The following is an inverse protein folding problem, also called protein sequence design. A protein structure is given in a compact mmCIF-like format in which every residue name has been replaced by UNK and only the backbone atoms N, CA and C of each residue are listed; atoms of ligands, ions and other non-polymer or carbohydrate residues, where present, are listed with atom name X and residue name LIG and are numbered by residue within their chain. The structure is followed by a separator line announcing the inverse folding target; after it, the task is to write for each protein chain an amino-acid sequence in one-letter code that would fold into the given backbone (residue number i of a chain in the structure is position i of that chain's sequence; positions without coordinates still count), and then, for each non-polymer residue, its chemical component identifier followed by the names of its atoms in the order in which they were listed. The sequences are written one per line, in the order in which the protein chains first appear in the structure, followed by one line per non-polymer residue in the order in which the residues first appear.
data_IF_079765454724
#
_entry.id   IF_079765454724
#
_cell.length_a   1.000
_cell.length_b   1.000
_cell.length_c   1.000
_cell.angle_alpha   90.00
_cell.angle_beta   90.00
_cell.angle_gamma   90.00
#
_symmetry.space_group_name_H-M   'P 1'
#
loop_
_entity.id
_entity.type
_entity.pdbx_description
1 polymer ?
#
# COMPACT_ATOMS: atom_id res chain seq x y z
N UNK A 1 -6.31 4.71 -4.18
CA UNK A 1 -6.45 3.02 -4.47
C UNK A 1 -6.54 2.28 -2.96
N UNK A 2 -7.45 1.12 -3.02
CA UNK A 2 -7.63 0.64 -2.02
C UNK A 2 -6.33 -0.26 -1.13
N UNK A 3 -6.14 -0.40 -0.28
CA UNK A 3 -5.28 -1.51 0.71
C UNK A 3 -6.34 -2.03 1.51
N UNK A 4 -6.14 -3.78 1.44
CA UNK A 4 -6.70 -4.43 2.83
C UNK A 4 -6.41 -4.45 4.13
N UNK A 5 -6.57 -4.61 5.27
CA UNK A 5 -6.10 -4.75 6.19
C UNK A 5 -6.90 -6.11 6.74
N UNK A 6 -5.55 -6.97 6.75
CA UNK A 6 -6.25 -8.33 7.23
C UNK A 6 -5.39 -9.05 8.46
N UNK A 7 -6.02 -10.04 9.37
CA UNK A 7 -5.16 -10.45 10.26
C UNK A 7 -6.24 -11.61 11.49
N UNK A 8 -6.17 -12.39 11.77
CA UNK A 8 -6.78 -12.90 12.90
C UNK A 8 -7.37 -12.04 14.25
N UNK A 9 -8.41 -12.60 15.03
CA UNK A 9 -8.76 -11.61 15.89
C UNK A 9 -7.75 -11.81 16.74
N UNK A 10 -7.73 -10.56 17.37
CA UNK A 10 -6.84 -10.08 18.66
C UNK A 10 -5.49 -10.14 18.12
N UNK A 11 -5.21 -9.60 17.34
CA UNK A 11 -3.44 -9.53 17.02
C UNK A 11 -3.60 -7.87 16.53
N UNK A 12 -4.22 -6.72 16.95
CA UNK A 12 -4.41 -5.30 17.62
C UNK A 12 -4.51 -4.55 15.69
N UNK A 13 -5.78 -5.49 15.12
CA UNK A 13 -5.73 -4.93 13.40
C UNK A 13 -6.78 -3.74 13.50
N UNK A 14 -7.88 -4.08 14.58
CA UNK A 14 -8.86 -3.17 14.72
C UNK A 14 -8.54 -2.28 15.74
N UNK A 15 -7.26 -1.81 16.10
CA UNK A 15 -6.55 -1.04 17.40
C UNK A 15 -5.79 0.09 16.38
N UNK A 16 -4.91 -0.97 15.26
CA UNK A 16 -4.33 -0.30 13.99
C UNK A 16 -5.06 0.50 13.27
N UNK A 17 -6.57 0.39 12.87
CA UNK A 17 -7.50 0.63 11.86
C UNK A 17 -7.52 1.96 12.63
N UNK A 18 -8.33 1.95 14.39
CA UNK A 18 -9.04 3.49 14.75
C UNK A 18 -7.54 4.20 14.41
N UNK A 19 -6.58 3.56 14.73
CA UNK A 19 -5.29 5.07 14.64
C UNK A 19 -5.37 5.14 13.30
N UNK A 20 -5.67 4.74 12.14
CA UNK A 20 -5.57 5.19 10.74
C UNK A 20 -6.87 6.38 10.83
N UNK A 21 -8.03 5.66 11.40
CA UNK A 21 -9.05 6.58 11.06
C UNK A 21 -8.78 7.53 11.86
N UNK A 22 -8.89 7.95 12.69
CA UNK A 22 -8.14 8.97 13.66
C UNK A 22 -7.24 10.05 12.90
N UNK A 23 -6.49 9.63 12.45
CA UNK A 23 -6.09 10.48 11.48
C UNK A 23 -6.08 11.03 10.20
N UNK A 24 -7.12 10.04 9.84
CA UNK A 24 -7.39 10.67 8.67
C UNK A 24 -8.64 11.48 8.82
N UNK A 25 -9.26 11.15 9.89
CA UNK A 25 -10.38 12.48 10.43
C UNK A 25 -9.84 13.90 10.56
N UNK A 26 -8.60 14.18 10.69
CA UNK A 26 -7.98 15.60 10.45
C UNK A 26 -7.29 15.83 9.70
N UNK A 27 -7.64 14.51 8.47
CA UNK A 27 -7.27 15.22 7.24
C UNK A 27 -8.99 15.37 6.23
N UNK A 28 -9.39 15.36 6.81
CA UNK A 28 -11.32 15.95 6.46
C UNK A 28 -11.10 17.06 5.05
N UNK A 29 -10.32 17.66 4.69
CA UNK A 29 -10.48 18.80 3.56
C UNK A 29 -10.34 17.69 2.48
N UNK A 30 -10.25 16.17 2.20
CA UNK A 30 -10.35 15.87 0.48
C UNK A 30 -11.91 16.10 -0.28
N UNK A 31 -12.04 16.63 -1.51
CA UNK A 31 -13.12 17.14 -2.17
C UNK A 31 -13.83 15.63 -2.33
N UNK A 32 -14.58 14.53 -1.94
CA UNK A 32 -14.47 13.20 -2.94
C UNK A 32 -14.41 11.98 -1.79
N UNK A 33 -14.14 12.15 -0.78
CA UNK A 33 -14.11 10.52 0.62
C UNK A 33 -15.94 10.94 1.20
N UNK A 34 -16.26 9.87 -0.12
CA UNK A 34 -17.78 9.29 0.81
C UNK A 34 -17.10 8.37 2.00
N UNK A 35 -17.40 8.97 3.26
CA UNK A 35 -17.51 7.96 4.39
C UNK A 35 -18.23 6.81 4.43
N UNK A 36 -17.55 5.45 4.25
CA UNK A 36 -18.02 4.61 4.16
C UNK A 36 -17.52 3.92 5.58
N UNK A 37 -18.42 2.85 5.91
CA UNK A 37 -18.17 2.07 7.44
C UNK A 37 -17.15 1.45 7.00
N UNK A 38 -16.27 1.03 7.73
CA UNK A 38 -15.06 0.45 7.55
C UNK A 38 -13.94 0.52 6.04
N UNK A 39 -13.90 2.00 6.22
CA UNK A 39 -13.06 2.86 5.39
C UNK A 39 -11.77 4.02 5.94
N UNK A 40 -10.68 3.37 6.43
CA UNK A 40 -9.82 5.15 6.58
C UNK A 40 -9.44 5.28 5.65
N UNK A 41 -9.54 6.79 5.29
CA UNK A 41 -8.39 7.43 4.47
C UNK A 41 -7.66 8.28 5.30
N UNK A 42 -6.15 8.83 4.56
CA UNK A 42 -5.66 8.62 5.52
C UNK A 42 -4.69 9.86 4.63
N UNK A 43 -3.68 11.07 5.01
CA UNK A 43 -2.71 11.42 4.26
C UNK A 43 -1.52 10.67 4.19
N UNK A 44 -0.24 10.60 3.13
CA UNK A 44 0.57 9.89 2.39
C UNK A 44 1.42 11.23 3.70
N UNK A 45 2.22 10.75 4.63
CA UNK A 45 3.07 12.24 5.14
C UNK A 45 4.08 12.02 4.04
N UNK A 46 4.50 14.05 3.95
CA UNK A 46 5.68 13.84 2.71
C UNK A 46 6.34 15.03 3.56
N UNK A 47 7.47 15.02 3.98
CA UNK A 47 8.08 16.37 4.73
C UNK A 47 8.76 16.93 3.44
N UNK A 48 8.52 16.90 2.10
CA UNK A 48 9.04 17.49 0.89
C UNK A 48 8.40 19.16 0.98
N UNK A 49 6.89 18.70 1.53
CA UNK A 49 5.95 19.63 1.20
C UNK A 49 6.18 20.93 2.21
N UNK A 50 6.95 20.26 3.19
CA UNK A 50 7.11 21.31 4.36
C UNK A 50 8.48 22.12 3.92
N UNK A 51 9.50 21.58 3.08
CA UNK A 51 10.22 22.52 2.73
C UNK A 51 9.94 23.63 1.51
N UNK A 52 8.84 22.94 0.77
CA UNK A 52 8.70 23.93 -0.52
C UNK A 52 7.19 24.85 0.26
N UNK A 53 6.76 24.67 1.44
CA UNK A 53 6.24 25.86 2.11
C UNK A 53 7.18 26.55 2.38
N UNK A 54 8.05 26.21 2.87
CA UNK A 54 9.21 27.57 3.66
C UNK A 54 9.59 28.64 2.21
N UNK A 55 10.02 27.51 0.78
CA UNK A 55 10.86 28.26 -0.23
C UNK A 55 9.34 29.19 -0.79
N UNK A 56 8.27 28.86 -0.75
CA UNK A 56 7.51 29.40 -1.43
C UNK A 56 6.65 30.40 -1.03
N UNK A 57 6.79 30.40 0.66
CA UNK A 57 5.61 31.03 1.40
C UNK A 57 4.67 30.89 1.06
N UNK A 58 3.94 29.27 1.07
CA UNK A 58 2.85 29.27 0.18
C UNK A 58 1.84 29.43 1.29
N UNK A 59 0.33 29.67 0.98
CA UNK A 59 -1.15 29.31 2.04
C UNK A 59 -1.66 28.10 2.13
N UNK A 60 -1.05 26.67 1.49
CA UNK A 60 -1.74 25.99 1.88
C UNK A 60 -0.73 25.02 1.35
N UNK A 61 -0.85 23.95 1.76
CA UNK A 61 0.20 22.70 2.26
C UNK A 61 -1.48 21.09 1.64
N UNK A 62 -1.38 20.33 0.65
CA UNK A 62 -1.93 19.57 0.10
C UNK A 62 -1.44 17.87 0.18
N UNK A 63 -1.54 17.02 0.89
CA UNK A 63 -1.32 16.08 1.03
C UNK A 63 -1.70 14.85 -0.18
N UNK A 64 -1.02 13.59 -0.13
CA UNK A 64 -2.20 12.83 -0.94
C UNK A 64 -2.56 12.01 -0.31
N UNK A 65 -3.14 11.29 -0.31
CA UNK A 65 -4.14 10.20 0.35
C UNK A 65 -4.32 9.05 -0.04
N UNK A 66 -4.42 7.76 0.73
CA UNK A 66 -4.72 6.40 0.18
C UNK A 66 -5.84 5.95 1.51
N UNK A 67 -6.32 4.79 0.80
CA UNK A 67 -7.66 4.14 1.34
C UNK A 67 -7.25 2.89 2.43
N UNK A 68 -7.41 2.60 3.45
CA UNK A 68 -7.33 1.20 4.12
C UNK A 68 -8.58 0.87 4.31
N UNK A 69 -9.15 -0.38 4.04
CA UNK A 69 -10.80 -0.97 4.46
C UNK A 69 -10.12 -1.87 5.61
N UNK A 70 -10.80 -1.93 5.97
CA UNK A 70 -11.12 -3.24 7.59
C UNK A 70 -11.33 -4.10 7.11
N UNK A 71 -11.30 -5.38 7.02
CA UNK A 71 -11.43 -6.63 6.51
C UNK A 71 -11.64 -7.71 7.24
N UNK A 72 -13.37 -7.62 7.87
CA UNK A 72 -13.32 -8.55 9.38
C UNK A 72 -12.76 -9.24 9.49
N UNK A 73 -12.22 -9.69 10.35
CA UNK A 73 -11.52 -10.88 10.75
C UNK A 73 -11.84 -11.88 10.50
N UNK A 74 -10.68 -13.21 9.91
CA UNK A 74 -10.84 -14.07 8.92
C UNK A 74 -11.23 -15.29 10.18
N UNK A 75 -12.29 -16.16 10.46
CA UNK A 75 -12.40 -17.02 10.83
C UNK A 75 -12.24 -18.65 9.96
N UNK A 76 -11.27 -18.83 10.76
CA UNK A 76 -10.91 -20.57 9.92
C UNK A 76 -12.45 -21.45 9.36
N UNK A 77 -12.37 -21.92 8.21
CA UNK A 77 -13.55 -22.12 7.75
C UNK A 77 -14.26 -20.96 6.74
N UNK A 78 -13.73 -20.00 6.58
CA UNK A 78 -14.48 -18.84 5.87
C UNK A 78 -14.71 -19.36 4.62
N UNK A 79 -14.09 -19.57 3.83
CA UNK A 79 -14.13 -20.53 2.49
C UNK A 79 -15.02 -21.15 2.29
N UNK A 80 -15.88 -22.09 3.28
CA UNK A 80 -16.35 -23.12 3.09
C UNK A 80 -18.29 -23.36 3.79
N UNK A 81 -17.84 -21.44 4.50
CA UNK A 81 -19.20 -21.46 5.04
C UNK A 81 -20.22 -20.05 4.15
N UNK A 82 -21.53 -20.11 4.39
CA UNK A 82 -22.39 -19.50 3.63
C UNK A 82 -22.63 -17.78 5.05
N UNK A 83 -22.18 -17.53 4.14
CA UNK A 83 -22.42 -15.32 4.73
C UNK A 83 -21.61 -14.40 4.62
N UNK A 84 -20.46 -14.50 6.18
CA UNK A 84 -19.23 -13.54 6.75
C UNK A 84 -18.00 -14.03 5.53
N UNK A 85 -17.76 -15.11 5.34
CA UNK A 85 -16.58 -15.81 4.33
C UNK A 85 -16.70 -15.17 3.46
N UNK A 86 -17.97 -15.00 2.72
CA UNK A 86 -18.03 -14.66 1.01
C UNK A 86 -18.06 -13.11 0.86
N UNK A 87 -18.33 -12.42 2.26
CA UNK A 87 -18.36 -11.12 2.13
C UNK A 87 -16.81 -10.58 2.02
N UNK A 88 -16.03 -10.96 2.96
CA UNK A 88 -14.48 -11.05 3.31
C UNK A 88 -13.75 -11.33 2.65
N UNK A 89 -14.63 -12.72 1.05
CA UNK A 89 -13.65 -12.68 0.27
C UNK A 89 -13.51 -11.47 -1.03
N UNK A 90 -15.06 -11.20 -0.66
CA UNK A 90 -15.25 -9.70 -1.90
C UNK A 90 -14.87 -8.78 -1.29
N UNK A 91 -14.25 -8.04 -0.15
CA UNK A 91 -14.10 -6.92 -0.14
C UNK A 91 -11.95 -7.57 -0.61
N UNK A 92 -11.85 -8.50 -0.29
CA UNK A 92 -10.00 -8.56 -0.54
C UNK A 92 -10.37 -8.35 -2.03
N UNK A 93 -11.07 -9.10 -2.98
CA UNK A 93 -10.90 -8.94 -4.19
C UNK A 93 -10.80 -7.63 -4.80
N UNK A 94 -11.57 -6.94 -3.97
CA UNK A 94 -11.59 -4.91 -4.48
C UNK A 94 -10.31 -4.05 -4.03
N UNK A 95 -9.32 -5.05 -3.13
CA UNK A 95 -8.30 -3.55 -2.80
C UNK A 95 -7.00 -4.45 -3.44
N UNK A 96 -6.24 -3.46 -4.20
CA UNK A 96 -4.85 -3.38 -4.57
C UNK A 96 -3.61 -3.97 -4.03
N UNK A 97 -3.86 -4.40 -2.78
CA UNK A 97 -2.60 -4.67 -1.57
C UNK A 97 -3.04 -5.30 -0.80
N UNK A 98 -2.45 -6.07 0.26
CA UNK A 98 -3.05 -6.35 1.47
C UNK A 98 -1.74 -6.10 2.52
N UNK A 99 -2.47 -5.18 3.72
CA UNK A 99 -1.99 -4.90 4.78
C UNK A 99 -1.89 -6.40 5.79
N UNK A 100 -1.11 -7.42 6.03
CA UNK A 100 -1.65 -8.47 6.96
C UNK A 100 -1.11 -8.13 8.14
N UNK A 101 -2.05 -7.93 9.23
CA UNK A 101 -1.27 -7.66 10.57
C UNK A 101 -1.28 -8.76 11.66
N UNK A 102 -0.41 -8.90 12.27
CA UNK A 102 0.71 -10.53 12.56
C UNK A 102 1.18 -9.86 13.84
N UNK A 103 -0.01 -10.40 15.09
CA UNK A 103 0.91 -10.41 16.25
C UNK A 103 2.54 -11.00 17.13
N UNK A 104 2.96 -10.08 17.14
CA UNK A 104 4.36 -10.68 17.40
C UNK A 104 4.65 -10.32 18.95
N UNK A 105 3.61 -10.36 19.94
CA UNK A 105 4.18 -10.18 21.25
C UNK A 105 3.47 -11.17 22.32
N UNK A 106 3.58 -11.33 23.70
CA UNK A 106 2.79 -12.20 24.51
C UNK A 106 2.19 -11.05 25.30
N UNK A 107 0.85 -11.58 25.52
CA UNK A 107 -0.01 -10.33 26.92
C UNK A 107 -1.18 -11.63 27.33
N UNK A 108 -0.91 -12.03 28.28
CA UNK A 108 -1.84 -13.19 29.25
C UNK A 108 -3.13 -12.25 29.68
N UNK A 109 -3.52 -11.28 29.08
CA UNK A 109 -4.91 -10.45 28.99
C UNK A 109 -5.26 -10.33 27.48
N UNK A 110 -4.41 -10.50 27.04
CA UNK A 110 -5.12 -10.86 25.20
C UNK A 110 -4.68 -12.35 24.89
N UNK A 111 -6.15 -12.71 25.02
CA UNK A 111 -6.41 -14.70 24.26
C UNK A 111 -6.17 -14.29 23.34
N UNK A 112 -5.35 -15.51 22.67
CA UNK A 112 -5.34 -15.84 20.96
C UNK A 112 -5.56 -16.97 21.19
N UNK A 113 -6.52 -16.45 19.41
CA UNK A 113 -7.47 -18.04 19.41
C UNK A 113 -7.22 -19.29 19.00
N UNK A 114 -5.84 -19.20 19.01
CA UNK A 114 -5.14 -20.65 19.07
C UNK A 114 -4.80 -21.10 20.39
N UNK A 115 -4.59 -20.25 21.08
CA UNK A 115 -4.35 -20.57 22.39
C UNK A 115 -2.65 -20.30 22.70
N UNK A 116 -1.57 -19.94 21.65
CA UNK A 116 -0.24 -19.23 21.71
C UNK A 116 -0.14 -19.02 20.47
N UNK A 117 0.97 -17.64 20.87
CA UNK A 117 1.64 -17.00 19.90
C UNK A 117 2.19 -17.65 18.49
N UNK A 118 1.82 -17.74 17.35
CA UNK A 118 2.83 -18.26 16.19
C UNK A 118 2.52 -17.53 15.29
N UNK A 119 3.27 -16.55 14.92
CA UNK A 119 3.08 -15.67 14.20
C UNK A 119 2.86 -16.21 12.89
N UNK A 120 3.85 -17.60 12.52
CA UNK A 120 3.90 -17.86 10.83
C UNK A 120 2.36 -18.78 10.62
N UNK A 121 2.45 -19.61 11.86
CA UNK A 121 1.02 -20.30 11.63
C UNK A 121 -0.29 -19.64 11.53
N UNK A 122 -0.14 -17.94 11.96
CA UNK A 122 -1.14 -16.90 11.48
C UNK A 122 -1.29 -16.91 10.43
N UNK A 123 -0.41 -16.45 9.96
CA UNK A 123 -0.01 -16.24 8.75
C UNK A 123 -0.51 -17.03 7.60
N UNK A 124 0.09 -18.35 7.62
CA UNK A 124 -0.56 -19.36 6.63
C UNK A 124 -1.86 -20.34 6.94
N UNK A 125 -2.30 -19.98 8.07
CA UNK A 125 -3.77 -19.95 7.90
C UNK A 125 -4.81 -18.80 7.28
N UNK A 126 -4.74 -17.50 7.71
CA UNK A 126 -4.98 -16.63 6.79
C UNK A 126 -4.57 -16.97 5.08
N UNK A 127 -3.65 -17.61 4.78
CA UNK A 127 -3.19 -17.48 3.69
C UNK A 127 -3.96 -19.05 2.47
N UNK A 128 -3.86 -19.79 3.44
CA UNK A 128 -4.66 -21.08 3.49
C UNK A 128 -5.95 -20.64 2.71
N UNK A 129 -6.53 -19.84 3.57
CA UNK A 129 -8.14 -19.64 3.56
C UNK A 129 -8.40 -18.93 1.77
N UNK A 130 -7.68 -17.85 1.71
CA UNK A 130 -7.25 -17.24 0.62
C UNK A 130 -6.91 -17.77 -0.93
N UNK A 131 -6.15 -19.50 -0.87
CA UNK A 131 -6.07 -20.17 -1.17
C UNK A 131 -7.09 -21.35 -1.93
N UNK A 132 -7.83 -21.31 -0.97
CA UNK A 132 -8.70 -22.27 -1.34
C UNK A 132 -10.16 -21.51 -2.23
N UNK A 133 -10.07 -20.08 -1.91
CA UNK A 133 -11.13 -19.10 -2.53
C UNK A 133 -10.40 -18.65 -4.02
N UNK A 134 -9.10 -19.21 -4.18
CA UNK A 134 -8.30 -19.07 -5.87
C UNK A 134 -8.56 -20.36 -6.37
N UNK A 135 -8.36 -21.27 -5.13
CA UNK A 135 -8.39 -22.73 -6.29
C UNK A 135 -9.70 -22.97 -7.41
N UNK A 136 -10.65 -22.57 -6.01
CA UNK A 136 -11.95 -22.22 -6.77
C UNK A 136 -12.66 -21.29 -8.42
N UNK A 137 -11.86 -20.64 -8.10
CA UNK A 137 -11.95 -19.51 -8.88
C UNK A 137 -10.90 -20.21 -10.55
N UNK A 138 -9.78 -20.65 -10.31
CA UNK A 138 -8.98 -21.00 -10.97
C UNK A 138 -9.14 -22.31 -12.01
N UNK A 139 -10.22 -23.56 -10.95
CA UNK A 139 -10.57 -24.95 -11.95
C UNK A 139 -12.24 -24.51 -12.25
N UNK A 140 -12.79 -23.29 -12.37
CA UNK A 140 -13.59 -23.03 -13.21
C UNK A 140 -13.28 -21.83 -14.07
N UNK A 141 -12.01 -21.51 -14.49
CA UNK A 141 -11.47 -20.70 -15.77
C UNK A 141 -10.48 -21.96 -16.26
N UNK A 142 -10.25 -23.43 -15.57
CA UNK A 142 -9.40 -24.36 -16.26
C UNK A 142 -10.30 -25.30 -16.77
N UNK A 143 -11.58 -25.46 -16.26
CA UNK A 143 -12.74 -26.40 -17.50
C UNK A 143 -13.20 -25.78 -18.26
N UNK A 144 -13.64 -24.27 -18.47
CA UNK A 144 -13.78 -23.37 -19.48
C UNK A 144 -12.93 -23.41 -20.76
N UNK A 145 -11.43 -22.79 -20.33
CA UNK A 145 -10.42 -23.07 -20.94
C UNK A 145 -10.15 -24.56 -22.02
N UNK A 146 -10.56 -25.76 -21.10
CA UNK A 146 -9.95 -26.94 -21.57
C UNK A 146 -11.24 -27.14 -22.85
N UNK A 147 -11.79 -26.74 -23.17
CA UNK A 147 -13.24 -26.46 -24.61
C UNK A 147 -12.36 -26.14 -25.59
N UNK A 148 -11.95 -25.29 -25.25
CA UNK A 148 -10.45 -24.57 -26.25
C UNK A 148 -9.58 -25.06 -26.62
N UNK A 149 -8.72 -25.65 -25.50
CA UNK A 149 -7.68 -26.48 -25.71
C UNK A 149 -7.87 -27.91 -26.77
N UNK A 150 -9.09 -28.28 -26.21
CA UNK A 150 -9.81 -29.18 -27.33
C UNK A 150 -9.93 -29.19 -28.91
N UNK A 151 -10.22 -27.80 -29.00
CA UNK A 151 -10.66 -27.23 -30.66
C UNK A 151 -9.20 -27.09 -31.19
N UNK A 152 -8.16 -26.71 -30.70
CA UNK A 152 -6.52 -26.84 -31.08
C UNK A 152 -6.14 -25.26 -30.75
N UNK A 153 -6.71 -24.38 -29.86
CA UNK A 153 -6.17 -23.07 -30.10
C UNK A 153 -5.16 -23.27 -29.22
N UNK A 154 -4.11 -22.75 -29.83
CA UNK A 154 -2.55 -22.42 -28.98
C UNK A 154 -2.58 -21.49 -27.85
N UNK A 155 -3.19 -20.50 -27.53
CA UNK A 155 -3.22 -19.49 -26.62
C UNK A 155 -4.03 -19.95 -25.57
N UNK A 156 -4.98 -21.01 -26.03
CA UNK A 156 -5.87 -21.28 -24.51
C UNK A 156 -5.05 -22.61 -24.31
N UNK A 157 -4.00 -23.23 -25.13
CA UNK A 157 -2.97 -24.31 -24.61
C UNK A 157 -2.21 -23.71 -23.56
N UNK A 158 -1.54 -22.54 -24.16
CA UNK A 158 -0.70 -22.01 -22.81
C UNK A 158 -1.45 -21.58 -21.71
N UNK A 159 -2.43 -21.12 -21.83
CA UNK A 159 -3.47 -20.40 -20.84
C UNK A 159 -3.05 -21.41 -19.70
N UNK A 160 -3.81 -23.15 -20.41
CA UNK A 160 -4.25 -24.07 -19.59
C UNK A 160 -2.78 -24.75 -18.79
N UNK A 161 -1.77 -24.79 -19.82
CA UNK A 161 -0.73 -25.30 -18.64
C UNK A 161 0.05 -24.52 -17.62
N UNK A 162 -0.10 -23.15 -17.86
CA UNK A 162 0.15 -22.39 -16.85
C UNK A 162 -0.75 -22.69 -15.48
N UNK A 163 -2.18 -22.21 -15.90
CA UNK A 163 -3.24 -22.53 -14.70
C UNK A 163 -2.91 -24.23 -14.23
N UNK A 164 -2.23 -25.45 -15.09
CA UNK A 164 -1.97 -26.49 -14.70
C UNK A 164 -1.13 -26.16 -12.94
N UNK A 165 0.19 -25.70 -13.26
CA UNK A 165 1.82 -25.48 -12.85
C UNK A 165 1.29 -24.40 -11.67
N UNK A 166 -0.10 -23.51 -11.97
CA UNK A 166 -0.45 -22.77 -10.51
C UNK A 166 -1.19 -23.43 -9.90
N UNK A 167 -2.26 -24.11 -10.01
CA UNK A 167 -3.17 -25.06 -9.58
C UNK A 167 -2.03 -26.16 -8.52
N UNK A 168 -1.19 -26.67 -8.87
CA UNK A 168 -0.25 -27.35 -8.47
C UNK A 168 0.85 -26.45 -7.19
N UNK A 169 0.49 -25.67 -7.55
CA UNK A 169 1.79 -24.72 -6.43
C UNK A 169 0.77 -23.90 -5.62
N UNK A 170 -0.68 -23.70 -5.59
CA UNK A 170 -1.07 -23.35 -4.85
C UNK A 170 -1.69 -24.36 -4.09
N UNK A 171 -2.23 -25.94 -4.10
CA UNK A 171 -2.16 -27.30 -3.76
C UNK A 171 -1.30 -26.96 -2.99
N UNK A 172 0.11 -27.35 -3.02
CA UNK A 172 1.17 -26.81 -1.97
C UNK A 172 1.21 -25.79 -0.79
N UNK A 173 0.20 -25.31 -0.70
CA UNK A 173 0.04 -24.17 0.34
C UNK A 173 0.67 -23.09 -0.04
N UNK A 174 1.47 -22.46 -1.04
CA UNK A 174 2.22 -21.68 -1.68
C UNK A 174 1.22 -20.61 -2.42
N UNK A 175 1.26 -19.43 -1.79
CA UNK A 175 0.50 -18.42 -2.58
C UNK A 175 0.85 -18.26 -4.00
N UNK A 176 0.01 -17.67 -5.27
CA UNK A 176 0.56 -17.16 -6.60
C UNK A 176 1.15 -16.28 -6.43
N UNK A 177 1.48 -15.42 -5.84
CA UNK A 177 2.53 -14.32 -6.16
C UNK A 177 3.79 -14.65 -5.99
N UNK A 178 4.10 -16.09 -5.51
CA UNK A 178 5.03 -16.96 -5.11
C UNK A 178 5.64 -17.95 -6.28
N UNK A 179 5.03 -18.28 -7.60
CA UNK A 179 4.69 -18.74 -8.89
C UNK A 179 5.85 -17.94 -9.67
N UNK A 180 6.88 -18.86 -9.62
CA UNK A 180 8.32 -18.55 -10.56
C UNK A 180 7.58 -18.86 -12.07
N UNK A 181 7.96 -17.94 -12.72
CA UNK A 181 6.81 -17.44 -14.11
C UNK A 181 7.58 -16.46 -14.93
N UNK A 182 7.77 -16.71 -16.35
CA UNK A 182 8.11 -15.88 -17.60
C UNK A 182 7.23 -14.73 -17.11
N UNK A 183 7.67 -13.21 -17.87
CA UNK A 183 7.05 -12.08 -18.18
C UNK A 183 5.89 -12.30 -18.70
N UNK A 184 5.24 -13.34 -20.03
CA UNK A 184 3.93 -13.50 -20.45
C UNK A 184 3.44 -14.43 -19.95
N UNK A 185 3.93 -14.98 -18.72
CA UNK A 185 3.14 -16.29 -17.57
C UNK A 185 2.81 -15.24 -16.40
N UNK A 186 3.47 -14.39 -16.07
CA UNK A 186 2.92 -13.36 -15.07
C UNK A 186 1.99 -12.73 -15.63
N UNK A 187 1.51 -12.07 -16.70
CA UNK A 187 1.05 -10.88 -17.09
C UNK A 187 -0.16 -11.87 -17.63
N UNK A 188 -0.40 -13.23 -17.60
CA UNK A 188 -1.45 -14.21 -17.96
C UNK A 188 -1.83 -14.40 -16.45
N UNK A 189 -0.99 -14.96 -14.98
CA UNK A 189 -1.10 -14.77 -13.94
C UNK A 189 -1.78 -13.68 -13.44
N UNK A 190 -1.74 -12.31 -13.51
CA UNK A 190 -2.24 -10.95 -13.41
C UNK A 190 -3.40 -10.87 -13.55
N UNK A 191 -3.81 -11.22 -14.82
CA UNK A 191 -4.85 -11.29 -15.51
C UNK A 191 -6.21 -12.34 -15.00
N UNK A 192 -5.79 -13.27 -14.32
CA UNK A 192 -6.66 -14.14 -13.66
C UNK A 192 -7.41 -13.18 -12.25
N UNK A 193 -6.71 -12.05 -11.74
CA UNK A 193 -7.64 -11.57 -10.52
C UNK A 193 -7.17 -12.05 -9.51
N UNK A 194 -6.34 -13.44 -9.19
CA UNK A 194 -6.38 -14.18 -7.82
C UNK A 194 -5.96 -12.88 -6.52
N UNK A 195 -6.54 -13.35 -5.26
CA UNK A 195 -6.31 -13.00 -3.92
C UNK A 195 -4.73 -12.91 -3.90
N UNK A 196 -4.62 -14.10 -3.66
CA UNK A 196 -2.77 -14.55 -3.44
C UNK A 196 -1.98 -13.95 -4.13
N UNK A 197 -2.47 -13.45 -6.15
CA UNK A 197 -1.19 -13.13 -6.31
C UNK A 197 -1.34 -11.49 -5.98
N UNK A 198 -2.06 -10.55 -5.34
CA UNK A 198 -1.74 -9.88 -4.33
C UNK A 198 -0.68 -9.39 -3.63
N UNK A 199 0.14 -8.21 -3.69
CA UNK A 199 1.26 -7.86 -3.00
C UNK A 199 0.68 -7.62 -1.58
N UNK A 200 2.13 -8.45 -0.82
CA UNK A 200 1.24 -8.29 0.96
C UNK A 200 2.42 -7.04 1.89
N UNK A 201 1.98 -6.73 2.84
CA UNK A 201 3.17 -6.08 3.40
C UNK A 201 2.54 -6.55 4.71
N UNK A 202 3.82 -7.29 5.76
CA UNK A 202 3.62 -8.07 6.78
C UNK A 202 3.60 -6.43 8.14
N UNK A 203 2.67 -6.02 8.64
CA UNK A 203 2.79 -5.08 9.70
C UNK A 203 2.66 -6.65 10.98
N UNK A 204 4.05 -5.98 11.75
CA UNK A 204 4.46 -6.59 12.72
C UNK A 204 4.01 -6.16 13.90
N UNK A 205 3.10 -6.32 14.73
CA UNK A 205 2.58 -5.93 15.99
C UNK A 205 3.21 -6.20 17.05
N UNK A 206 4.05 -5.51 17.44
CA UNK A 206 5.08 -5.89 18.79
C UNK A 206 4.40 -4.58 20.12
N UNK A 207 4.27 -5.44 21.10
CA UNK A 207 4.52 -4.45 22.67
C UNK A 207 4.88 -3.62 23.02
N UNK A 208 4.10 -2.58 23.80
CA UNK A 208 4.99 -1.39 24.12
C UNK A 208 6.23 -1.28 24.98
N UNK A 209 6.76 -2.45 25.88
CA UNK A 209 7.20 -2.71 26.39
C UNK A 209 8.55 -2.89 25.27
N UNK A 210 8.78 -3.62 24.03
CA UNK A 210 9.74 -4.26 23.20
C UNK A 210 9.88 -3.02 22.59
N UNK A 211 8.96 -1.63 21.88
CA UNK A 211 8.98 -0.73 21.89
C UNK A 211 9.70 0.26 22.61
N UNK A 212 9.74 0.65 23.49
CA UNK A 212 10.26 1.21 24.50
C UNK A 212 11.14 0.87 24.41
N UNK A 213 11.83 -0.51 25.09
CA UNK A 213 13.32 -1.23 24.90
C UNK A 213 13.75 -1.13 23.79
N UNK A 214 13.26 -0.72 23.12
CA UNK A 214 14.32 -0.69 20.96
C UNK A 214 14.22 -1.94 20.40
N UNK A 215 13.75 -3.09 20.90
CA UNK A 215 13.55 -4.48 20.46
C UNK A 215 12.68 -4.76 19.11
N UNK A 216 12.85 -3.76 18.92
CA UNK A 216 11.79 -3.40 17.23
C UNK A 216 12.29 -5.13 16.39
N UNK A 217 13.49 -6.04 16.87
CA UNK A 217 13.10 -7.38 15.91
C UNK A 217 13.56 -8.70 17.42
N UNK A 218 12.27 -8.83 17.98
CA UNK A 218 12.43 -9.77 18.41
C UNK A 218 11.85 -11.30 18.13
N UNK A 219 12.40 -12.24 18.37
CA UNK A 219 12.29 -13.42 18.10
C UNK A 219 10.77 -13.56 17.11
N UNK A 220 9.44 -12.85 17.47
CA UNK A 220 8.72 -13.41 16.63
C UNK A 220 9.05 -12.21 15.02
N UNK A 221 9.16 -11.59 14.74
CA UNK A 221 9.52 -10.27 14.06
C UNK A 221 10.51 -10.95 12.89
N UNK A 222 12.09 -11.49 13.65
CA UNK A 222 12.70 -12.14 13.21
C UNK A 222 12.03 -13.59 12.47
N UNK A 223 10.98 -14.44 12.91
CA UNK A 223 10.69 -15.05 12.14
C UNK A 223 9.23 -14.82 10.76
N UNK A 224 8.42 -13.51 11.43
CA UNK A 224 7.55 -13.01 10.05
C UNK A 224 9.12 -12.56 9.30
N UNK A 225 10.06 -11.99 9.14
CA UNK A 225 11.34 -11.22 8.86
C UNK A 225 11.38 -12.60 7.31
N UNK A 226 11.91 -13.71 8.13
CA UNK A 226 12.59 -14.47 6.85
C UNK A 226 11.62 -14.98 6.66
N UNK A 227 10.21 -15.53 6.87
CA UNK A 227 9.33 -15.95 6.29
C UNK A 227 8.71 -14.68 5.17
N UNK A 228 8.94 -13.21 5.02
CA UNK A 228 8.20 -12.82 4.29
C UNK A 228 9.80 -12.64 3.14
N UNK A 229 10.91 -12.86 3.54
CA UNK A 229 12.15 -13.20 2.32
C UNK A 229 11.29 -13.80 1.31
N UNK A 230 11.02 -15.34 1.89
CA UNK A 230 10.60 -16.38 1.07
C UNK A 230 10.02 -16.15 -0.08
N UNK A 231 8.67 -14.89 0.05
CA UNK A 231 7.80 -14.69 -0.36
C UNK A 231 7.90 -13.29 -0.81
N UNK A 232 9.25 -12.20 -0.98
CA UNK A 232 9.47 -11.25 -1.57
C UNK A 232 8.77 -9.99 -1.24
N UNK A 233 8.31 -10.27 0.08
CA UNK A 233 7.18 -9.93 0.72
C UNK A 233 7.53 -8.33 1.47
N UNK A 234 7.11 -7.26 1.92
CA UNK A 234 8.03 -6.14 3.03
C UNK A 234 7.42 -6.66 4.17
N UNK A 235 8.09 -6.27 5.24
CA UNK A 235 7.39 -6.21 6.77
C UNK A 235 7.58 -4.69 6.92
N UNK A 236 7.31 -4.25 8.25
CA UNK A 236 6.63 -2.92 9.23
C UNK A 236 6.63 -3.15 10.50
N UNK A 237 7.21 -2.99 11.53
CA UNK A 237 7.48 -3.40 13.03
C UNK A 237 6.19 -1.72 13.30
N UNK A 238 5.37 -2.09 14.01
CA UNK A 238 4.14 -1.08 14.64
C UNK A 238 4.01 -1.81 15.95
N UNK A 239 3.59 -0.95 16.70
CA UNK A 239 2.95 -1.17 17.95
C UNK A 239 1.51 -0.07 18.21
N UNK A 240 0.77 -1.02 17.72
CA UNK A 240 -0.97 -0.69 17.66
C UNK A 240 -1.72 0.20 18.27
N UNK A 241 -1.24 0.02 19.30
CA UNK A 241 -1.08 0.58 21.11
C UNK A 241 -0.77 2.18 20.99
N UNK A 242 0.62 2.02 20.41
CA UNK A 242 1.44 3.47 20.83
C UNK A 242 0.49 3.93 19.49
N UNK A 243 0.36 3.58 18.62
CA UNK A 243 -0.11 4.37 17.33
C UNK A 243 -1.46 4.74 17.57
N UNK A 244 -2.57 4.12 18.42
CA UNK A 244 -3.58 4.52 18.79
C UNK A 244 -3.77 5.77 20.02
N UNK A 245 -3.27 6.03 21.24
CA UNK A 245 -2.24 6.81 21.76
C UNK A 245 -2.28 8.38 21.26
N UNK A 246 -0.86 7.72 20.02
CA UNK A 246 -0.38 8.99 19.34
C UNK A 246 -1.48 10.16 18.66
N UNK A 247 -2.57 8.88 18.14
CA UNK A 247 -3.59 9.53 17.25
C UNK A 247 -4.57 10.43 18.06
N UNK A 248 -4.68 10.12 19.07
CA UNK A 248 -5.29 11.17 20.04
C UNK A 248 -4.57 12.59 20.76
N UNK A 249 -3.20 12.88 20.45
CA UNK A 249 -2.47 13.80 20.75
C UNK A 249 -2.40 14.57 19.53
N UNK A 250 -2.20 16.20 20.09
CA UNK A 250 -1.84 17.48 19.20
C UNK A 250 -0.20 17.14 18.70
N UNK A 251 0.29 18.13 17.95
CA UNK A 251 1.73 18.00 16.85
C UNK A 251 2.48 17.72 18.29
N UNK A 252 2.67 18.76 18.78
CA UNK A 252 3.55 19.22 20.27
C UNK A 252 3.87 17.94 20.86
N UNK A 253 2.86 17.79 21.47
CA UNK A 253 2.28 16.22 22.37
C UNK A 253 3.37 15.22 21.68
N UNK A 254 2.83 14.89 20.48
CA UNK A 254 2.65 13.93 19.26
C UNK A 254 4.41 13.63 19.21
N UNK A 255 5.01 14.85 19.05
CA UNK A 255 6.42 14.98 19.14
C UNK A 255 7.37 14.97 20.34
N UNK A 256 6.74 15.17 21.83
CA UNK A 256 7.48 14.72 23.29
C UNK A 256 7.52 13.45 23.41
N UNK A 257 5.90 12.46 22.68
CA UNK A 257 5.88 10.97 23.14
C UNK A 257 6.70 10.83 22.12
N UNK A 258 6.82 10.63 21.33
CA UNK A 258 7.87 10.24 20.23
C UNK A 258 9.14 10.21 20.56
N UNK A 259 9.78 11.37 21.20
CA UNK A 259 10.61 11.68 21.61
C UNK A 259 11.24 10.86 22.97
N UNK A 260 10.46 10.23 23.40
CA UNK A 260 10.27 9.65 24.74
C UNK A 260 10.73 7.96 24.39
N UNK A 261 10.01 7.55 23.14
CA UNK A 261 10.08 6.09 22.40
C UNK A 261 11.51 6.15 21.97
N UNK A 262 12.21 7.37 22.04
CA UNK A 262 13.74 7.42 20.79
C UNK A 262 13.19 7.15 19.45
N UNK A 263 11.86 7.69 18.96
CA UNK A 263 11.59 6.99 17.80
C UNK A 263 11.65 9.10 16.70
N UNK A 264 11.55 8.92 15.43
CA UNK A 264 11.56 10.36 14.77
C UNK A 264 10.41 10.06 14.38
N UNK A 265 9.57 9.09 13.78
CA UNK A 265 8.31 9.57 13.38
C UNK A 265 7.57 7.80 13.69
N UNK A 266 5.81 8.52 13.37
CA UNK A 266 5.41 7.01 13.95
C UNK A 266 5.52 6.08 13.16
N UNK A 267 5.10 4.64 13.99
CA UNK A 267 4.88 3.51 12.83
C UNK A 267 4.02 3.71 12.01
N UNK A 268 2.97 4.22 12.50
CA UNK A 268 1.84 4.41 11.15
C UNK A 268 2.56 5.06 10.48
N UNK A 269 2.93 6.68 10.10
CA UNK A 269 3.26 7.04 9.12
C UNK A 269 4.34 6.29 8.27
N UNK A 270 5.45 5.49 9.02
CA UNK A 270 6.11 4.64 8.14
C UNK A 270 5.63 3.54 7.29
N UNK A 271 3.90 2.84 8.19
CA UNK A 271 3.09 1.78 7.40
C UNK A 271 2.49 2.55 6.20
N UNK A 272 1.78 3.74 6.22
CA UNK A 272 1.57 4.84 5.50
C UNK A 272 2.25 4.36 4.07
N UNK A 273 3.15 5.70 4.65
CA UNK A 273 4.48 5.33 3.35
C UNK A 273 5.37 4.03 2.53
N UNK A 274 5.20 3.01 3.04
CA UNK A 274 5.50 1.50 2.55
C UNK A 274 4.46 1.07 2.15
N UNK A 275 3.08 1.53 2.26
CA UNK A 275 1.67 0.93 1.75
C UNK A 275 2.03 1.67 0.54
N UNK A 276 2.06 3.12 0.14
CA UNK A 276 2.20 3.71 -0.69
C UNK A 276 3.21 3.21 -2.00
N UNK A 277 4.14 2.64 -1.66
CA UNK A 277 5.30 2.18 -2.46
C UNK A 277 4.81 1.15 -2.64
N UNK A 278 4.24 -0.04 -1.96
CA UNK A 278 3.63 -1.32 -2.31
C UNK A 278 2.57 -1.17 -3.04
N UNK A 279 1.84 -0.28 -3.43
CA UNK A 279 0.40 -0.32 -4.50
C UNK A 279 1.53 0.92 -5.90
N UNK A 280 2.74 0.46 -5.75
CA UNK A 280 3.47 1.12 -7.04
C UNK A 280 3.38 2.80 -7.38
N UNK A 281 3.16 3.04 -6.15
CA UNK A 281 2.43 4.77 -6.06
C UNK A 281 3.55 5.20 -6.30
N UNK A 282 3.91 7.26 -6.51
CA UNK A 282 5.12 7.94 -6.32
C UNK A 282 4.50 9.06 -6.22
N UNK A 283 5.08 10.19 -6.44
CA UNK A 283 4.54 11.80 -5.91
C UNK A 283 5.63 12.92 -6.90
N UNK A 284 4.38 13.10 -8.00
CA UNK A 284 5.23 14.44 -8.58
C UNK A 284 4.59 16.00 -7.58
N UNK A 285 4.98 16.83 -7.49
CA UNK A 285 4.44 18.03 -6.93
C UNK A 285 4.37 19.09 -7.75
N UNK A 286 3.07 20.27 -7.28
CA UNK A 286 3.18 21.47 -8.15
C UNK A 286 3.49 22.20 -6.34
N UNK A 287 4.07 23.22 -6.87
CA UNK A 287 4.75 24.34 -6.13
C UNK A 287 4.51 25.59 -6.39
N UNK A 288 3.69 26.43 -5.40
CA UNK A 288 3.60 27.95 -5.79
C UNK A 288 2.94 28.68 -4.45
N UNK A 289 2.95 30.13 -4.49
CA UNK A 289 2.73 30.93 -3.66
C UNK A 289 0.92 30.44 -3.21
N UNK A 290 0.28 30.19 -3.63
CA UNK A 290 -1.10 29.42 -3.24
C UNK A 290 -1.27 28.72 -2.90
N UNK A 291 -0.64 27.51 -3.01
CA UNK A 291 -0.26 25.80 -3.34
C UNK A 291 0.60 24.81 -3.23
N UNK A 292 1.51 24.40 -2.26
CA UNK A 292 1.83 23.03 -2.75
C UNK A 292 1.49 22.02 -2.17
N UNK A 293 1.69 21.26 -3.47
CA UNK A 293 0.22 20.04 -3.45
C UNK A 293 1.75 18.31 -3.73
N UNK A 294 1.27 17.43 -3.73
CA UNK A 294 1.74 16.01 -3.99
C UNK A 294 0.21 15.70 -4.47
N UNK A 295 1.16 14.82 -5.69
CA UNK A 295 -0.02 14.28 -6.69
C UNK A 295 0.17 12.85 -6.76
N UNK A 296 -0.55 11.72 -6.55
CA UNK A 296 -0.30 10.60 -7.06
C UNK A 296 -0.34 9.94 -8.50
N UNK A 297 0.88 9.41 -8.69
CA UNK A 297 0.59 8.60 -10.19
C UNK A 297 1.38 7.37 -9.61
N UNK A 298 1.00 6.24 -10.34
CA UNK A 298 2.01 5.34 -10.69
C UNK A 298 3.31 5.14 -11.42
N UNK A 299 4.20 4.11 -10.49
CA UNK A 299 5.74 4.26 -11.52
C UNK A 299 5.42 4.16 -12.79
N UNK A 300 6.57 5.11 -13.50
CA UNK A 300 6.42 5.04 -14.86
C UNK A 300 5.64 5.25 -15.60
N UNK A 301 4.65 5.93 -15.05
CA UNK A 301 3.77 7.45 -15.75
C UNK A 301 4.34 8.28 -16.43
N UNK A 302 3.84 8.58 -17.79
CA UNK A 302 4.50 9.90 -18.48
C UNK A 302 3.82 11.10 -18.48
N UNK A 303 4.93 12.12 -18.16
CA UNK A 303 4.04 13.32 -18.28
C UNK A 303 2.73 14.10 -18.44
N UNK A 304 1.98 13.67 -19.94
CA UNK A 304 0.65 14.19 -20.19
C UNK A 304 -0.19 13.20 -19.13
N UNK A 305 0.15 11.87 -18.87
CA UNK A 305 -1.14 11.53 -17.90
C UNK A 305 -1.09 12.22 -16.76
N UNK A 306 0.23 12.11 -15.99
CA UNK A 306 0.62 12.94 -14.92
C UNK A 306 0.16 14.10 -14.69
N UNK A 307 -0.23 15.06 -15.98
CA UNK A 307 -1.14 16.82 -16.22
C UNK A 307 -2.58 16.29 -16.07
N UNK A 308 -2.85 14.99 -16.43
CA UNK A 308 -4.33 14.24 -16.80
C UNK A 308 -5.27 14.23 -14.98
N UNK A 309 -3.63 14.08 -14.41
CA UNK A 309 -4.38 13.69 -12.90
C UNK A 309 -4.74 15.53 -12.08
N UNK A 310 -4.09 16.28 -12.86
CA UNK A 310 -4.71 17.86 -12.32
C UNK A 310 -6.15 17.93 -12.80
N UNK A 311 -6.18 18.23 -14.41
CA UNK A 311 -7.65 18.24 -15.05
C UNK A 311 -7.34 17.16 -16.34
N UNK A 312 -8.41 17.13 -16.77
CA UNK A 312 -8.65 16.23 -18.04
C UNK A 312 -7.69 17.12 -19.37
N UNK A 313 -8.22 18.35 -18.98
CA UNK A 313 -7.63 19.25 -20.54
C UNK A 313 -6.42 19.56 -20.24
N UNK A 314 -5.66 20.13 -19.23
CA UNK A 314 -4.05 19.85 -19.23
C UNK A 314 -3.52 18.30 -19.80
N UNK A 315 -4.35 17.29 -19.59
CA UNK A 315 -3.61 16.05 -20.55
C UNK A 315 -3.60 16.17 -22.24
N UNK A 316 -5.04 16.43 -22.40
CA UNK A 316 -5.56 17.11 -24.07
C UNK A 316 -4.64 18.06 -24.25
N UNK A 317 -4.43 18.96 -23.85
CA UNK A 317 -3.92 20.24 -24.01
C UNK A 317 -2.41 20.20 -24.35
N UNK A 318 -1.65 19.14 -23.01
CA UNK A 318 -0.36 19.22 -22.93
C UNK A 318 0.74 19.64 -24.31
N UNK A 319 1.35 20.30 -24.20
CA UNK A 319 2.89 20.58 -25.15
C UNK A 319 4.42 20.14 -24.58
N UNK A 320 4.37 20.90 -22.97
CA UNK A 320 5.11 20.21 -22.47
C UNK A 320 5.22 20.77 -20.90
N UNK A 321 6.46 19.91 -20.12
CA UNK A 321 6.51 20.21 -18.72
C UNK A 321 7.59 20.84 -18.38
N UNK A 322 7.57 21.73 -17.53
CA UNK A 322 8.92 22.57 -17.36
C UNK A 322 9.43 21.60 -15.74
N UNK A 323 10.36 20.71 -15.67
CA UNK A 323 10.75 20.03 -14.01
C UNK A 323 11.81 20.12 -14.16
N UNK A 324 11.79 20.29 -12.64
CA UNK A 324 13.19 20.41 -11.20
C UNK A 324 12.49 19.36 -10.65
N UNK A 325 14.03 18.49 -9.92
CA UNK A 325 14.02 17.85 -9.29
C UNK A 325 13.46 18.56 -7.03
N UNK A 326 13.29 17.87 -6.66
CA UNK A 326 12.95 18.26 -5.51
C UNK A 326 14.76 18.77 -4.54
N UNK A 327 15.45 17.68 -5.16
CA UNK A 327 16.65 17.93 -4.73
C UNK A 327 17.48 19.31 -4.96
N UNK A 328 17.21 19.72 -6.60
CA UNK A 328 17.82 20.35 -7.10
C UNK A 328 17.32 22.03 -6.45
N UNK A 329 15.73 22.09 -6.48
CA UNK A 329 15.18 23.24 -6.25
C UNK A 329 15.76 23.50 -4.23
N UNK A 330 16.01 22.47 -3.49
CA UNK A 330 16.12 22.62 -2.38
C UNK A 330 17.98 23.20 -2.08
N UNK A 331 18.88 22.74 -3.10
CA UNK A 331 20.10 22.78 -3.54
C UNK A 331 20.52 24.56 -3.37
N UNK A 332 19.50 25.03 -4.64
CA UNK A 332 19.44 26.22 -4.90
C UNK A 332 18.70 27.41 -4.19
N UNK A 333 17.86 26.66 -3.34
CA UNK A 333 16.81 27.44 -2.48
C UNK A 333 16.18 28.00 -2.80
N UNK A 334 15.39 28.81 -3.74
CA UNK A 334 14.15 29.21 -4.90
C UNK A 334 14.18 28.65 -6.27
N UNK A 335 12.98 29.37 -7.08
CA UNK A 335 12.85 29.03 -8.08
C UNK A 335 13.61 29.65 -8.95
N UNK A 336 14.28 30.48 -8.60
CA UNK A 336 14.90 32.28 -9.73
C UNK A 336 16.53 31.34 -9.87
N UNK A 337 16.75 30.94 -8.73
CA UNK A 337 18.56 30.34 -8.33
C UNK A 337 18.16 29.20 -9.30
N UNK A 338 17.23 28.66 -9.19
CA UNK A 338 16.94 27.19 -9.75
C UNK A 338 17.32 27.37 -11.65
N UNK A 339 16.60 28.55 -12.07
CA UNK A 339 15.83 28.78 -13.37
C UNK A 339 17.45 29.55 -13.78
N UNK A 340 18.22 30.19 -13.28
CA UNK A 340 19.66 30.82 -13.18
C UNK A 340 20.69 29.58 -13.55
N UNK A 341 20.47 28.49 -12.37
CA UNK A 341 21.78 27.62 -12.64
C UNK A 341 21.36 26.35 -13.39
N UNK A 342 20.10 26.75 -14.03
CA UNK A 342 19.81 25.71 -15.43
C UNK A 342 19.05 24.26 -15.04
N UNK A 343 19.16 24.22 -14.07
CA UNK A 343 18.80 22.91 -13.67
C UNK A 343 17.19 22.46 -13.92
N UNK A 344 16.52 23.60 -14.64
CA UNK A 344 15.13 23.24 -14.77
C UNK A 344 15.51 22.86 -15.88
N UNK A 345 14.63 21.59 -16.20
CA UNK A 345 14.68 20.84 -17.78
C UNK A 345 12.68 21.32 -18.94
N UNK A 346 12.91 20.97 -19.88
CA UNK A 346 11.44 21.32 -20.45
C UNK A 346 11.36 20.14 -21.30
N UNK A 347 10.77 19.73 -20.35
CA UNK A 347 10.15 17.70 -20.90
C UNK A 347 9.15 17.56 -21.70
N UNK A 348 8.85 16.71 -22.90
CA UNK A 348 8.22 16.25 -23.84
C UNK A 348 7.27 15.01 -23.54
N UNK A 349 6.28 14.69 -24.28
CA UNK A 349 5.27 13.94 -24.15
C UNK A 349 5.85 12.49 -23.63
N UNK A 350 7.06 12.18 -23.89
CA UNK A 350 7.67 10.70 -23.58
C UNK A 350 8.29 10.77 -22.19
N UNK A 351 8.36 12.11 -21.05
CA UNK A 351 8.95 11.95 -20.54
C UNK A 351 8.57 11.21 -19.31
N UNK A 352 9.44 10.34 -18.45
CA UNK A 352 8.77 9.26 -17.55
C UNK A 352 9.11 10.11 -16.37
N UNK A 353 7.50 10.79 -15.54
CA UNK A 353 7.58 11.24 -14.61
C UNK A 353 8.69 10.27 -13.36
N UNK A 354 9.58 11.17 -12.39
CA UNK A 354 10.41 10.65 -11.34
C UNK A 354 9.40 11.18 -10.07
N UNK A 355 9.78 10.38 -8.83
CA UNK A 355 9.35 10.74 -7.77
C UNK A 355 9.82 11.76 -6.97
N UNK A 356 9.14 12.90 -6.58
CA UNK A 356 9.71 14.37 -6.18
C UNK A 356 10.08 15.13 -7.73
N UNK A 357 9.43 14.92 -8.88
CA UNK A 357 10.08 15.73 -9.74
C UNK A 357 8.77 17.07 -8.85
N UNK A 358 8.69 18.41 -9.56
CA UNK A 358 8.33 19.48 -9.13
C UNK A 358 8.33 20.26 -10.56
N UNK A 359 6.58 19.91 -11.03
CA UNK A 359 6.28 20.24 -11.98
C UNK A 359 5.53 21.67 -12.34
N UNK A 360 5.77 22.20 -13.50
CA UNK A 360 4.49 23.28 -14.37
C UNK A 360 4.03 22.76 -15.54
N UNK A 361 3.07 22.51 -15.79
CA UNK A 361 2.37 21.94 -17.21
C UNK A 361 1.97 23.12 -17.72
N UNK A 362 2.71 23.02 -19.27
CA UNK A 362 2.60 23.51 -20.34
C UNK A 362 1.50 23.64 -20.90
N UNK A 363 0.18 23.89 -21.26
CA UNK A 363 -0.77 23.40 -21.74
C UNK A 363 -1.69 24.58 -22.68
N UNK A 364 -2.37 23.98 -24.04
CA UNK A 364 -2.98 24.74 -24.73
C UNK A 364 -4.89 24.27 -25.06
N UNK A 365 -5.75 24.71 -24.63
CA UNK A 365 -6.96 24.24 -24.35
C UNK A 365 -7.67 24.85 -25.48
#
# INVERSE_FOLDING_TARGET
MKLGMVGLPNVGKSTLFNAITKAGAESANYPFCTIEPNVGVVSVPDKRLDVLEKIYNTKKKVYTAIEFYDIAGLVKGASKGEGLGNKFLSHIREVAAIVHVVRCFDDENVVHVEGSVDPIRDIETINLELIFADLDVLERRMEKTMKLVRSGDKIAKFEYDVMERLKAHLEANKPARTLEATEDEEAFVKSLFLITSKSVLYACNISEDDMMEGNLDNEYVKKVRAYAETENSGIMVVCAKLEEELSGLDEEEKAEMLSEYGLEESGLDKLIQASYKLLGLMSYLTAGVQEVRAWTIKQGTKAPQAAGKIHSDIERGFIRAEVVSYDDLVECGSEAAAKEKGVYRLEGKEYVMKDGDIVNFRFNV
#
